data_IF_577320610654
#
_entry.id   IF_577320610654
#
_cell.length_a   1.000
_cell.length_b   1.000
_cell.length_c   1.000
_cell.angle_alpha   90.00
_cell.angle_beta   90.00
_cell.angle_gamma   90.00
#
_symmetry.space_group_name_H-M   'P 1'
#
loop_
_entity.id
_entity.type
_entity.pdbx_description
1 polymer ?
#
# COMPACT_ATOMS: atom_id res chain seq x y z
N UNK A 1 9.05 -47.37 2.88
CA UNK A 1 10.05 -47.40 2.53
C UNK A 1 11.03 -49.00 3.26
N UNK A 2 11.24 -49.02 4.55
CA UNK A 2 11.78 -49.57 4.97
C UNK A 2 11.55 -51.52 4.17
N UNK A 3 10.40 -51.75 3.93
CA UNK A 3 9.56 -52.99 3.69
C UNK A 3 9.64 -53.18 2.19
N UNK A 4 10.05 -51.95 1.64
CA UNK A 4 10.31 -52.29 -0.37
C UNK A 4 11.90 -52.21 -0.54
N UNK A 5 12.94 -51.70 0.58
CA UNK A 5 13.98 -52.28 0.48
C UNK A 5 14.35 -53.86 1.43
N UNK A 6 13.42 -54.27 2.06
CA UNK A 6 13.43 -55.54 2.76
C UNK A 6 13.31 -56.84 1.66
N UNK A 7 12.14 -56.14 0.69
CA UNK A 7 11.23 -56.87 -0.36
C UNK A 7 12.59 -57.36 -1.50
N UNK A 8 13.43 -55.90 -2.20
CA UNK A 8 13.94 -56.35 -3.07
C UNK A 8 15.48 -57.15 -2.60
N UNK A 9 16.12 -56.81 -1.42
CA UNK A 9 16.61 -57.57 -1.04
C UNK A 9 16.09 -58.94 -0.98
N UNK A 10 15.41 -59.48 -0.47
CA UNK A 10 15.06 -60.77 -0.28
C UNK A 10 14.95 -61.79 -1.67
N UNK A 11 14.53 -60.65 -2.65
CA UNK A 11 14.72 -61.48 -3.98
C UNK A 11 15.60 -61.53 -4.90
N UNK A 12 16.47 -60.72 -4.72
CA UNK A 12 17.91 -60.78 -5.49
C UNK A 12 19.37 -60.48 -4.54
N UNK A 13 19.65 -61.62 -4.72
CA UNK A 13 21.39 -61.36 -4.19
C UNK A 13 21.96 -60.33 -4.81
N UNK A 14 21.79 -59.52 -4.08
CA UNK A 14 22.84 -57.73 -4.56
C UNK A 14 24.37 -57.57 -3.91
N UNK A 15 25.38 -57.49 -4.71
CA UNK A 15 26.64 -57.21 -4.19
C UNK A 15 26.50 -56.17 -3.43
N UNK A 16 28.05 -55.92 -2.20
CA UNK A 16 27.65 -54.86 -0.93
C UNK A 16 27.61 -53.65 -1.58
N UNK A 17 28.11 -53.21 -2.47
CA UNK A 17 28.17 -51.82 -3.50
C UNK A 17 26.97 -51.85 -3.93
N UNK A 18 26.29 -52.52 -4.39
CA UNK A 18 24.86 -52.32 -4.82
C UNK A 18 23.53 -52.17 -4.02
N UNK A 19 23.85 -53.02 -2.54
CA UNK A 19 22.50 -52.81 -1.41
C UNK A 19 23.29 -51.16 -0.54
N UNK A 20 24.49 -50.67 -0.81
CA UNK A 20 24.84 -49.11 -0.12
C UNK A 20 24.16 -48.43 -1.36
N UNK A 21 24.13 -48.46 -2.17
CA UNK A 21 23.72 -47.56 -3.72
C UNK A 21 21.92 -47.76 -3.47
N UNK A 22 20.93 -48.39 -2.99
CA UNK A 22 20.24 -48.82 -2.89
C UNK A 22 19.74 -48.19 -1.67
N UNK A 23 20.53 -48.31 -0.45
CA UNK A 23 19.70 -48.10 0.86
C UNK A 23 20.27 -46.36 0.68
N UNK A 24 21.07 -45.68 -0.08
CA UNK A 24 21.48 -44.44 -0.27
C UNK A 24 20.17 -44.12 -1.00
N UNK A 25 19.95 -44.45 -2.14
CA UNK A 25 18.53 -43.63 -2.64
C UNK A 25 17.33 -43.58 -2.10
N UNK A 26 17.22 -44.72 -1.24
CA UNK A 26 16.29 -44.92 -0.49
C UNK A 26 16.11 -43.61 0.91
N UNK A 27 17.18 -43.88 1.01
CA UNK A 27 17.36 -42.43 2.25
C UNK A 27 16.98 -41.28 1.65
N UNK A 28 17.68 -41.20 0.43
CA UNK A 28 17.29 -39.32 -0.14
C UNK A 28 15.83 -39.29 -0.80
N UNK A 29 14.97 -40.38 -0.85
CA UNK A 29 13.96 -40.70 -1.53
C UNK A 29 12.89 -40.35 0.20
N UNK A 30 13.50 -40.71 1.05
CA UNK A 30 12.94 -40.76 2.33
C UNK A 30 12.83 -39.39 3.30
N UNK A 31 13.98 -38.78 2.62
CA UNK A 31 14.48 -37.04 2.73
C UNK A 31 13.54 -36.26 2.32
N UNK A 32 13.53 -36.68 0.28
CA UNK A 32 12.20 -35.61 0.59
C UNK A 32 10.76 -35.79 0.91
N UNK A 33 10.50 -37.07 1.08
CA UNK A 33 9.05 -37.18 1.54
C UNK A 33 8.81 -36.29 2.50
N UNK A 34 9.72 -36.32 3.49
CA UNK A 34 9.75 -35.38 5.16
C UNK A 34 9.69 -34.10 4.72
N UNK A 35 10.74 -33.40 3.71
CA UNK A 35 10.90 -32.45 3.29
C UNK A 35 9.23 -31.58 3.32
N UNK A 36 9.09 -32.78 1.92
CA UNK A 36 7.09 -32.59 1.38
C UNK A 36 6.17 -31.89 2.34
N UNK A 37 5.98 -33.57 2.98
CA UNK A 37 5.46 -33.45 4.57
C UNK A 37 5.56 -32.72 5.44
N UNK A 38 6.45 -31.79 5.54
CA UNK A 38 6.87 -30.25 6.23
C UNK A 38 6.34 -29.08 5.65
N UNK A 39 6.22 -29.27 4.40
CA UNK A 39 6.35 -27.86 3.28
C UNK A 39 4.70 -28.38 3.34
N UNK A 40 3.82 -28.87 3.16
CA UNK A 40 2.45 -29.21 3.56
C UNK A 40 1.93 -28.82 4.67
N UNK A 41 2.63 -28.65 5.72
CA UNK A 41 2.07 -28.13 6.72
C UNK A 41 2.60 -26.61 7.16
N UNK A 42 3.75 -26.32 6.39
CA UNK A 42 3.82 -24.64 6.91
C UNK A 42 3.17 -23.79 5.52
N UNK A 43 3.51 -24.28 4.67
CA UNK A 43 3.04 -23.38 3.20
C UNK A 43 1.28 -23.08 3.54
N UNK A 44 0.35 -23.46 3.64
CA UNK A 44 -0.68 -22.92 4.28
C UNK A 44 -0.79 -22.18 5.12
N UNK A 45 -0.31 -22.04 6.34
CA UNK A 45 0.36 -20.80 6.95
C UNK A 45 1.07 -19.56 6.77
N UNK A 46 2.02 -20.16 5.89
CA UNK A 46 2.49 -18.61 5.01
C UNK A 46 1.82 -18.09 4.08
N UNK A 47 1.13 -18.78 3.37
CA UNK A 47 0.11 -18.40 2.44
C UNK A 47 -0.81 -17.46 3.11
N UNK A 48 -1.47 -17.63 4.65
CA UNK A 48 -2.43 -17.05 4.96
C UNK A 48 -1.98 -16.00 5.75
N UNK A 49 -0.83 -16.04 6.56
CA UNK A 49 -0.22 -14.68 6.71
C UNK A 49 0.08 -14.03 5.49
N UNK A 50 0.63 -13.96 4.10
CA UNK A 50 0.56 -13.34 2.90
C UNK A 50 -0.58 -12.77 2.84
N UNK A 51 -1.63 -13.77 2.98
CA UNK A 51 -3.13 -12.72 2.65
C UNK A 51 -3.24 -11.47 3.51
N UNK A 52 -2.87 -12.14 5.07
CA UNK A 52 -3.48 -11.31 5.71
C UNK A 52 -2.18 -9.68 5.74
N UNK A 53 -1.26 -9.82 5.17
CA UNK A 53 -0.26 -8.82 4.90
C UNK A 53 -1.02 -8.24 3.66
N UNK A 54 -1.45 -9.21 2.77
CA UNK A 54 -1.95 -8.17 1.50
C UNK A 54 -2.77 -7.47 2.01
N UNK A 55 -4.06 -7.71 2.38
CA UNK A 55 -4.45 -7.37 3.00
C UNK A 55 -4.92 -5.96 4.07
N UNK A 56 -4.01 -5.87 4.94
CA UNK A 56 -3.16 -4.87 5.72
C UNK A 56 -2.60 -3.73 4.52
N UNK A 57 -1.87 -4.02 3.76
CA UNK A 57 -0.99 -3.18 2.46
C UNK A 57 -2.16 -2.84 1.96
N UNK A 58 -3.30 -3.28 1.69
CA UNK A 58 -4.43 -2.65 1.19
C UNK A 58 -5.25 -1.60 1.52
N UNK A 59 -5.46 -2.08 2.90
CA UNK A 59 -6.15 -0.96 3.67
C UNK A 59 -5.14 0.54 4.01
N UNK A 60 -3.80 0.04 4.38
CA UNK A 60 -3.06 1.21 4.34
C UNK A 60 -2.99 2.03 3.07
N UNK A 61 -2.55 1.77 1.78
CA UNK A 61 -3.07 2.17 0.45
C UNK A 61 -4.63 3.07 0.69
N UNK A 62 -5.17 2.50 0.61
CA UNK A 62 -6.55 2.92 0.36
C UNK A 62 -6.90 4.37 1.62
N UNK A 63 -6.81 4.27 2.77
CA UNK A 63 -6.52 5.22 3.96
C UNK A 63 -5.48 6.56 3.34
N UNK A 64 -3.94 6.27 2.80
CA UNK A 64 -3.97 6.84 2.07
C UNK A 64 -4.00 8.20 0.76
N UNK A 65 -4.85 6.95 0.36
CA UNK A 65 -5.45 7.46 -1.01
C UNK A 65 -6.77 8.28 -0.53
N UNK A 66 -7.34 8.04 0.08
CA UNK A 66 -8.72 8.63 0.60
C UNK A 66 -7.78 10.07 1.53
N UNK A 67 -6.38 10.07 2.55
CA UNK A 67 -6.23 11.27 3.01
C UNK A 67 -5.73 12.31 1.93
N UNK A 68 -5.20 12.17 0.83
CA UNK A 68 -4.83 12.53 -0.52
C UNK A 68 -6.19 13.07 -1.15
N UNK A 69 -6.85 12.75 -1.24
CA UNK A 69 -8.38 13.11 -1.60
C UNK A 69 -8.81 13.89 -0.82
N UNK A 70 -8.87 13.70 0.59
CA UNK A 70 -9.64 15.10 0.91
C UNK A 70 -8.52 16.10 1.34
N UNK A 71 -7.06 16.40 1.11
CA UNK A 71 -5.99 17.12 0.98
C UNK A 71 -6.57 18.04 -0.26
N UNK A 72 -6.88 17.24 -1.52
CA UNK A 72 -7.24 18.22 -2.90
C UNK A 72 -8.75 18.99 -2.62
N UNK A 73 -9.74 18.29 -1.81
CA UNK A 73 -11.23 18.89 -1.75
C UNK A 73 -11.06 20.04 -0.57
N UNK A 74 -9.50 20.01 0.59
CA UNK A 74 -9.22 21.40 1.25
C UNK A 74 -8.70 22.19 -0.15
N UNK A 75 -7.57 21.75 -0.79
CA UNK A 75 -6.91 23.02 -1.67
C UNK A 75 -8.24 23.78 -2.54
N UNK A 76 -9.06 23.02 -2.76
CA UNK A 76 -10.55 23.17 -3.70
C UNK A 76 -11.17 24.74 -2.77
N UNK A 77 -11.74 24.04 -1.62
CA UNK A 77 -12.17 24.88 -0.91
C UNK A 77 -11.40 26.23 -0.80
N UNK A 78 -10.13 25.92 -0.30
CA UNK A 78 -9.11 27.01 -0.05
C UNK A 78 -9.23 28.29 -1.64
N UNK A 79 -8.88 27.51 -3.02
CA UNK A 79 -9.17 28.57 -4.24
C UNK A 79 -10.36 29.01 -4.65
N UNK A 80 -11.32 28.06 -3.56
CA UNK A 80 -12.39 28.99 -4.07
C UNK A 80 -12.76 30.28 -2.87
N UNK A 81 -12.63 29.94 -1.80
CA UNK A 81 -12.63 31.74 -0.74
C UNK A 81 -11.26 32.37 -1.21
N UNK A 82 -10.94 32.05 -2.06
CA UNK A 82 -9.31 32.86 -2.76
C UNK A 82 -10.60 33.72 -3.92
N UNK A 83 -11.24 32.65 -4.46
CA UNK A 83 -12.13 33.63 -5.32
C UNK A 83 -12.99 34.20 -4.90
N UNK A 84 -13.68 34.15 -4.28
CA UNK A 84 -14.83 34.89 -2.76
C UNK A 84 -14.57 36.34 -2.64
N UNK A 85 -13.46 36.18 -2.30
CA UNK A 85 -12.56 37.27 -2.21
C UNK A 85 -12.10 38.31 -2.77
N UNK A 86 -11.36 37.65 -3.75
CA UNK A 86 -10.93 38.18 -4.86
C UNK A 86 -12.32 39.40 -5.52
N UNK A 87 -13.71 39.10 -5.71
CA UNK A 87 -15.13 39.17 -6.03
C UNK A 87 -15.38 40.38 -4.98
N UNK A 88 -15.57 39.71 -3.64
CA UNK A 88 -15.83 40.93 -2.37
C UNK A 88 -14.75 42.13 -3.13
N UNK A 89 -13.50 42.21 -3.15
CA UNK A 89 -12.49 42.49 -3.24
C UNK A 89 -12.90 43.98 -4.13
N UNK A 90 -13.36 43.34 -5.38
CA UNK A 90 -14.00 44.11 -6.79
C UNK A 90 -15.13 44.70 -6.43
N UNK A 91 -16.09 43.90 -5.56
CA UNK A 91 -17.13 44.81 -5.47
C UNK A 91 -17.09 46.28 -4.13
N UNK A 92 -16.54 45.66 -3.62
CA UNK A 92 -15.88 46.86 -2.54
C UNK A 92 -15.29 47.92 -3.15
N UNK A 93 -14.27 47.74 -4.06
CA UNK A 93 -13.34 48.96 -4.85
C UNK A 93 -14.60 49.73 -6.03
N UNK A 94 -15.34 49.14 -6.60
CA UNK A 94 -16.62 49.78 -6.99
C UNK A 94 -16.90 50.33 -6.44
N UNK A 95 -17.78 50.23 -4.81
CA UNK A 95 -18.56 51.05 -3.78
C UNK A 95 -17.84 52.17 -3.44
N UNK A 96 -16.36 52.10 -3.48
CA UNK A 96 -15.44 53.07 -2.89
C UNK A 96 -15.40 54.42 -3.90
N UNK A 97 -15.59 54.10 -5.46
CA UNK A 97 -15.70 55.64 -6.30
C UNK A 97 -16.70 56.23 -6.23
N UNK A 98 -18.09 55.20 -5.37
CA UNK A 98 -19.28 56.31 -5.60
C UNK A 98 -19.31 57.12 -4.11
N UNK A 99 -18.82 56.68 -3.20
CA UNK A 99 -18.72 56.87 -1.54
C UNK A 99 -18.40 58.40 -1.17
N UNK A 100 -19.39 59.18 -0.86
CA UNK A 100 -19.18 60.68 -0.49
C UNK A 100 -18.54 60.69 1.01
N UNK A 101 -18.75 59.84 1.84
CA UNK A 101 -18.58 59.88 3.31
C UNK A 101 -17.73 59.48 3.70
N UNK A 102 -16.29 59.87 4.84
CA UNK A 102 -15.12 59.29 5.73
C UNK A 102 -15.32 57.93 6.19
N UNK A 103 -16.58 58.16 6.61
CA UNK A 103 -17.31 57.17 7.54
C UNK A 103 -16.83 55.81 6.86
N UNK A 104 -18.05 55.90 5.34
CA UNK A 104 -18.63 54.42 4.56
C UNK A 104 -17.11 54.43 3.85
N UNK A 105 -16.09 55.61 3.82
CA UNK A 105 -14.62 55.27 3.04
C UNK A 105 -14.34 54.26 4.02
N UNK A 106 -14.05 54.57 5.18
CA UNK A 106 -13.24 54.03 6.15
C UNK A 106 -13.86 52.52 6.67
N UNK A 107 -14.32 52.28 6.38
CA UNK A 107 -15.51 50.85 6.48
C UNK A 107 -15.42 49.98 5.08
N UNK A 108 -15.25 50.23 4.20
CA UNK A 108 -15.11 49.74 2.68
C UNK A 108 -13.77 49.22 3.10
N UNK A 109 -12.78 50.37 3.37
CA UNK A 109 -11.62 50.19 3.11
C UNK A 109 -11.35 49.19 4.27
N UNK A 110 -11.27 49.12 5.41
CA UNK A 110 -11.42 48.10 6.52
C UNK A 110 -12.20 46.34 6.14
N UNK A 111 -12.97 46.61 5.29
CA UNK A 111 -13.79 45.16 4.93
C UNK A 111 -12.69 44.50 3.66
N UNK A 112 -12.37 45.54 2.44
CA UNK A 112 -11.01 45.20 1.50
C UNK A 112 -10.26 44.99 2.56
N UNK A 113 -9.46 45.49 3.25
CA UNK A 113 -8.39 44.83 4.55
C UNK A 113 -8.68 43.26 4.90
N UNK A 114 -9.84 43.41 5.22
CA UNK A 114 -10.29 41.85 5.69
C UNK A 114 -9.97 40.92 4.89
N UNK A 115 -10.37 41.12 3.27
CA UNK A 115 -10.78 39.77 2.50
C UNK A 115 -9.48 39.68 2.36
N UNK A 116 -8.46 41.27 2.00
CA UNK A 116 -6.90 40.61 1.42
C UNK A 116 -5.95 39.51 2.57
N UNK A 117 -6.80 39.76 4.10
CA UNK A 117 -5.81 38.90 4.85
C UNK A 117 -6.52 37.41 4.86
N UNK A 118 -7.59 37.13 4.59
CA UNK A 118 -8.21 35.70 4.06
C UNK A 118 -8.06 35.56 3.01
N UNK A 119 -7.31 35.89 2.42
CA UNK A 119 -7.01 35.51 0.73
C UNK A 119 -5.46 34.96 1.05
N UNK A 120 -4.26 35.61 1.84
CA UNK A 120 -3.66 36.07 2.42
C UNK A 120 -3.25 34.37 3.16
N UNK A 121 -4.42 34.40 3.84
CA UNK A 121 -4.59 32.66 5.20
C UNK A 121 -5.06 31.85 4.23
N UNK A 122 -6.05 31.88 3.13
CA UNK A 122 -6.15 30.55 2.64
C UNK A 122 -5.25 30.52 1.34
N UNK A 123 -3.94 31.26 0.93
CA UNK A 123 -3.28 30.99 0.00
C UNK A 123 -2.20 30.16 0.91
N UNK A 124 -1.75 30.55 1.98
CA UNK A 124 -0.75 30.22 3.15
C UNK A 124 -1.50 28.85 3.46
N UNK A 125 -2.47 28.44 3.31
CA UNK A 125 -3.19 27.34 4.13
C UNK A 125 -3.07 25.78 2.96
N UNK A 126 -3.17 26.76 1.61
CA UNK A 126 -3.01 25.67 0.01
C UNK A 126 -1.49 25.41 0.02
N UNK A 127 -0.52 26.41 0.61
CA UNK A 127 0.63 25.98 0.21
C UNK A 127 1.60 24.66 0.81
N UNK A 128 0.62 25.36 2.59
CA UNK A 128 0.39 24.03 3.32
C UNK A 128 0.33 22.85 3.15
N UNK A 129 -0.80 22.79 2.59
CA UNK A 129 -1.64 21.17 2.17
C UNK A 129 -0.84 20.56 0.92
N UNK A 130 -0.43 21.59 -0.04
CA UNK A 130 0.06 21.49 -1.39
C UNK A 130 1.49 20.41 -0.52
N UNK A 131 2.40 21.04 0.30
CA UNK A 131 3.52 20.33 0.96
C UNK A 131 3.32 18.95 1.66
N UNK A 132 2.04 18.74 2.47
CA UNK A 132 1.78 17.80 3.04
C UNK A 132 1.16 17.10 2.01
N UNK A 133 0.69 17.21 1.13
CA UNK A 133 0.48 16.14 -0.20
C UNK A 133 1.53 15.40 -0.81
N UNK A 134 2.67 16.10 -1.50
CA UNK A 134 3.26 15.94 -1.70
C UNK A 134 4.51 14.51 -0.79
N UNK A 135 3.96 15.14 0.57
CA UNK A 135 4.66 14.02 1.62
C UNK A 135 4.08 12.80 1.54
N UNK A 136 3.01 12.91 1.35
CA UNK A 136 1.74 11.94 1.46
C UNK A 136 1.98 11.14 0.03
N UNK A 137 2.27 11.39 -0.76
CA UNK A 137 2.10 10.74 -2.62
C UNK A 137 3.48 10.47 -2.16
N UNK A 138 4.70 10.96 -1.83
CA UNK A 138 6.02 9.23 -1.97
C UNK A 138 5.65 8.55 -0.81
N UNK A 139 4.79 8.99 0.12
CA UNK A 139 4.41 7.87 1.09
C UNK A 139 3.52 6.58 0.56
N UNK A 140 2.87 6.85 -0.61
CA UNK A 140 1.69 6.35 -1.38
C UNK A 140 2.24 5.59 -2.16
N UNK A 141 3.40 6.19 -2.95
CA UNK A 141 4.34 5.15 -3.76
C UNK A 141 5.02 4.16 -3.47
N UNK A 142 5.64 4.24 -2.17
CA UNK A 142 6.00 3.17 -1.38
C UNK A 142 5.05 2.12 -0.67
N UNK A 143 3.91 2.49 -0.51
CA UNK A 143 3.15 2.16 -0.20
C UNK A 143 2.73 0.80 -0.88
N UNK A 144 2.22 1.40 -2.20
CA UNK A 144 2.03 0.64 -3.40
C UNK A 144 3.17 -0.41 -3.73
N UNK A 145 4.08 -0.16 -3.60
CA UNK A 145 5.35 -1.11 -3.71
C UNK A 145 5.79 -1.97 -2.90
N UNK A 146 5.21 -1.89 -1.63
CA UNK A 146 5.23 -2.79 -0.66
C UNK A 146 4.29 -3.48 -0.81
N UNK A 147 2.97 -3.35 -1.15
CA UNK A 147 1.40 -4.25 -1.83
C UNK A 147 2.03 -4.78 -3.05
N UNK A 148 2.37 -4.45 -3.79
CA UNK A 148 3.05 -5.27 -5.08
C UNK A 148 3.79 -6.04 -4.94
N UNK A 149 4.80 -5.81 -3.70
CA UNK A 149 5.83 -6.59 -3.52
C UNK A 149 5.01 -8.28 -2.58
N UNK A 150 4.43 -7.88 -1.64
CA UNK A 150 3.49 -9.08 -0.93
C UNK A 150 2.44 -9.92 -1.72
N UNK A 151 1.98 -8.98 -2.94
CA UNK A 151 1.42 -9.40 -3.54
C UNK A 151 2.36 -10.94 -4.72
N UNK A 152 3.49 -10.55 -5.00
CA UNK A 152 3.93 -11.13 -5.87
C UNK A 152 4.58 -12.58 -5.24
N UNK A 153 4.80 -12.17 -3.60
CA UNK A 153 5.49 -13.26 -2.97
C UNK A 153 4.16 -14.18 -2.59
N UNK A 154 2.99 -13.57 -2.18
CA UNK A 154 1.46 -14.57 -2.17
C UNK A 154 1.44 -15.33 -3.70
N UNK A 155 1.64 -14.69 -4.49
CA UNK A 155 1.59 -15.82 -5.90
C UNK A 155 2.62 -16.14 -6.17
N UNK A 156 3.75 -16.70 -5.42
CA UNK A 156 4.43 -17.23 -5.51
C UNK A 156 4.70 -18.70 -4.36
N UNK A 157 3.99 -18.19 -3.44
CA UNK A 157 3.70 -18.91 -2.59
C UNK A 157 2.56 -19.94 -2.82
N UNK A 158 1.43 -19.19 -2.99
CA UNK A 158 0.18 -19.90 -3.67
C UNK A 158 0.83 -21.08 -4.91
N UNK A 159 1.87 -21.32 -5.50
CA UNK A 159 2.23 -21.85 -6.95
C UNK A 159 3.03 -23.20 -6.36
N UNK A 160 3.66 -22.78 -4.83
CA UNK A 160 4.82 -23.53 -4.85
C UNK A 160 3.67 -24.52 -3.65
N UNK A 161 2.40 -24.02 -3.21
CA UNK A 161 1.55 -24.71 -2.62
C UNK A 161 1.17 -26.00 -3.49
N UNK A 162 0.65 -25.38 -4.65
CA UNK A 162 -0.01 -25.82 -5.56
C UNK A 162 0.84 -26.87 -6.02
N UNK A 163 1.90 -27.02 -6.30
CA UNK A 163 3.02 -27.93 -6.76
C UNK A 163 2.99 -29.13 -5.63
N UNK A 164 3.14 -28.78 -4.49
CA UNK A 164 3.28 -29.54 -3.08
C UNK A 164 2.32 -30.66 -3.02
N UNK A 165 1.05 -30.06 -3.38
CA UNK A 165 -0.48 -30.76 -3.38
C UNK A 165 -0.77 -31.32 -4.51
N UNK A 166 0.26 -31.24 -5.83
CA UNK A 166 -0.02 -31.81 -6.69
C UNK A 166 1.46 -33.36 -6.68
N UNK A 167 2.18 -33.51 -5.90
CA UNK A 167 3.17 -34.50 -5.64
C UNK A 167 2.60 -35.13 -5.09
N UNK A 168 1.39 -35.02 -4.07
CA UNK A 168 0.78 -36.18 -3.22
C UNK A 168 -0.42 -36.66 -4.01
#
# INVERSE_FOLDING_TARGET
SNKLFINIMAKKELGVNEKLRLLYDLQQIDSQIDEIKILKGELPMEVSDLEDEVAGSETRVTKIETAVKGMDDEIKNHQNNIKESEALIAKYEKQLDKVKNNREFDALNKEIEMQRLEMQLSEKKTREIKTQKDLKADTLVGAKERKENKEKDLQQKLVELKEIISKT
#
